data_IF_819133261291
#
_entry.id   IF_819133261291
#
_cell.length_a   1.000
_cell.length_b   1.000
_cell.length_c   1.000
_cell.angle_alpha   90.00
_cell.angle_beta   90.00
_cell.angle_gamma   90.00
#
_symmetry.space_group_name_H-M   'P 1'
#
loop_
_entity.id
_entity.type
_entity.pdbx_description
1 polymer ?
#
# COMPACT_ATOMS: atom_id res chain seq x y z
N UNK A 1 -54.80 -28.82 8.04
CA UNK A 1 -53.83 -27.89 7.67
C UNK A 1 -52.14 -27.66 7.81
N UNK A 2 -51.38 -27.90 6.66
CA UNK A 2 -49.74 -27.59 6.92
C UNK A 2 -49.20 -26.35 6.70
N UNK A 3 -49.30 -25.51 7.41
CA UNK A 3 -48.61 -24.28 6.91
C UNK A 3 -47.12 -24.43 6.79
N UNK A 4 -47.68 -23.98 5.29
CA UNK A 4 -45.74 -23.94 4.90
C UNK A 4 -44.99 -22.23 5.32
N UNK A 5 -44.07 -22.29 6.11
CA UNK A 5 -43.12 -21.35 6.00
C UNK A 5 -42.21 -21.72 5.41
N UNK A 6 -42.47 -20.23 4.09
CA UNK A 6 -41.54 -19.85 3.52
C UNK A 6 -40.38 -18.98 4.09
N UNK A 7 -39.45 -19.65 4.46
CA UNK A 7 -38.24 -18.50 4.78
C UNK A 7 -36.81 -17.60 3.48
N UNK A 8 -38.03 -16.79 3.30
CA UNK A 8 -37.11 -15.84 2.20
C UNK A 8 -35.48 -15.26 2.93
N UNK A 9 -34.64 -16.14 2.10
CA UNK A 9 -33.24 -15.84 2.62
C UNK A 9 -33.17 -14.38 2.10
N UNK A 10 -32.89 -13.52 2.45
CA UNK A 10 -32.43 -12.38 1.92
C UNK A 10 -30.80 -12.69 1.79
N UNK A 11 -30.33 -13.02 1.03
CA UNK A 11 -29.35 -12.87 0.40
C UNK A 11 -28.31 -10.84 0.79
N UNK A 12 -28.29 -10.53 1.83
CA UNK A 12 -27.45 -9.37 1.05
C UNK A 12 -26.02 -9.51 1.26
N UNK A 13 -26.22 -8.83 -0.16
CA UNK A 13 -24.59 -8.50 -1.01
C UNK A 13 -24.34 -7.62 -0.64
N UNK A 14 -23.11 -7.81 0.19
CA UNK A 14 -22.30 -6.99 0.46
C UNK A 14 -20.78 -5.95 -0.22
N UNK A 15 -21.67 -5.16 -0.90
CA UNK A 15 -20.74 -4.54 -1.91
C UNK A 15 -19.60 -3.94 -1.25
N UNK A 16 -18.74 -4.77 -1.36
CA UNK A 16 -17.11 -4.25 -1.15
C UNK A 16 -16.47 -3.22 -1.89
N UNK A 17 -16.77 -2.13 -1.06
CA UNK A 17 -16.11 -1.03 -2.26
C UNK A 17 -14.89 -1.19 -2.17
N UNK A 18 -14.16 -1.29 -3.66
CA UNK A 18 -12.61 -1.42 -3.85
C UNK A 18 -12.25 0.19 -4.59
N UNK A 19 -11.35 0.80 -3.22
CA UNK A 19 -10.75 1.82 -3.92
C UNK A 19 -9.64 2.00 -4.38
N UNK A 20 -9.28 2.94 -5.88
CA UNK A 20 -7.54 3.06 -6.26
C UNK A 20 -8.00 4.61 -5.82
N UNK A 21 -6.46 4.29 -5.02
CA UNK A 21 -5.36 5.10 -4.42
C UNK A 21 -4.78 5.94 -5.39
N UNK A 22 -4.45 7.28 -5.67
CA UNK A 22 -3.23 7.86 -6.85
C UNK A 22 -2.62 8.50 -5.81
N UNK A 23 -1.12 8.20 -5.92
CA UNK A 23 -0.36 8.87 -5.40
C UNK A 23 0.85 10.16 -6.62
N UNK A 24 1.47 11.10 -6.29
CA UNK A 24 1.70 11.74 -6.95
C UNK A 24 2.54 12.56 -6.65
N UNK A 25 4.22 13.04 -6.25
CA UNK A 25 4.93 14.10 -5.97
C UNK A 25 4.21 15.36 -6.33
N UNK A 26 3.77 15.73 -7.25
CA UNK A 26 2.64 16.93 -7.84
C UNK A 26 1.29 16.97 -6.51
N UNK A 27 1.10 15.91 -6.48
CA UNK A 27 -0.18 16.12 -5.37
C UNK A 27 -0.04 16.81 -3.93
N UNK A 28 -1.64 16.82 -3.69
CA UNK A 28 -1.86 16.81 -2.20
C UNK A 28 -2.59 15.97 -1.11
N UNK A 29 -2.09 15.92 0.31
CA UNK A 29 -2.32 15.08 1.44
C UNK A 29 -3.80 15.27 1.95
N UNK A 30 -4.22 16.27 1.26
CA UNK A 30 -5.51 17.19 1.46
C UNK A 30 -6.83 17.17 0.54
N UNK A 31 -6.40 16.17 -0.58
CA UNK A 31 -6.87 15.29 -1.27
C UNK A 31 -7.58 14.13 -0.72
N UNK A 32 -8.45 13.43 -1.58
CA UNK A 32 -8.76 12.28 -1.67
C UNK A 32 -8.64 10.90 -1.94
N UNK A 33 -7.08 11.45 -2.92
CA UNK A 33 -6.28 10.22 -3.53
C UNK A 33 -6.97 9.26 -4.30
N UNK A 34 -8.38 9.70 -4.68
CA UNK A 34 -9.54 8.73 -5.62
C UNK A 34 -9.68 9.26 -7.14
N UNK A 35 -8.49 9.89 -7.41
CA UNK A 35 -8.53 10.00 -8.88
C UNK A 35 -7.16 10.52 -8.87
N UNK A 36 -6.38 10.53 -10.66
CA UNK A 36 -5.14 11.34 -11.00
C UNK A 36 -4.95 12.06 -10.98
N UNK A 37 -6.21 13.24 -11.22
CA UNK A 37 -7.00 14.60 -10.64
C UNK A 37 -6.23 15.21 -9.46
N UNK A 38 -6.60 14.67 -8.46
CA UNK A 38 -6.47 15.07 -7.18
C UNK A 38 -6.29 13.77 -6.26
N UNK A 39 -4.34 13.44 -6.73
CA UNK A 39 -3.45 12.47 -5.95
C UNK A 39 -2.99 12.79 -4.46
N UNK A 40 -2.92 11.91 -3.78
CA UNK A 40 -2.17 12.23 -2.39
C UNK A 40 -0.34 12.34 -2.88
N UNK A 41 0.09 13.12 -1.84
CA UNK A 41 1.61 13.89 -1.95
C UNK A 41 2.73 12.30 -1.30
N UNK A 42 2.26 12.23 -0.01
CA UNK A 42 3.57 11.40 0.51
C UNK A 42 3.07 9.99 0.70
N UNK A 43 4.02 9.16 1.66
CA UNK A 43 3.85 7.86 2.06
C UNK A 43 2.84 8.03 3.16
N UNK A 44 3.25 9.20 4.02
CA UNK A 44 3.12 9.24 5.15
C UNK A 44 1.97 9.80 5.28
N UNK A 45 0.60 9.74 4.41
CA UNK A 45 -0.30 10.19 3.97
C UNK A 45 -0.78 8.51 3.90
N UNK A 46 -0.49 8.11 3.09
CA UNK A 46 -1.06 6.23 2.83
C UNK A 46 -0.83 5.47 4.06
N UNK A 47 0.31 5.76 4.79
CA UNK A 47 0.26 5.05 6.05
C UNK A 47 -0.15 5.60 7.43
N UNK A 48 -1.24 6.55 7.14
CA UNK A 48 -2.29 6.70 7.99
C UNK A 48 -3.85 5.91 7.44
N UNK A 49 -3.70 5.49 6.20
CA UNK A 49 -4.75 4.71 5.58
C UNK A 49 -4.44 3.17 6.32
N UNK A 50 -5.49 2.65 6.32
CA UNK A 50 -6.13 0.94 6.55
C UNK A 50 -6.82 0.63 5.76
N UNK A 51 -6.09 -0.48 4.57
CA UNK A 51 -6.57 -0.79 2.97
C UNK A 51 -7.83 -1.78 3.25
N UNK A 52 -8.82 -1.77 2.30
CA UNK A 52 -9.79 -2.83 2.27
C UNK A 52 -9.18 -4.05 1.38
N UNK A 53 -9.83 -4.86 1.52
CA UNK A 53 -9.19 -5.90 0.69
C UNK A 53 -9.88 -5.55 -1.32
N UNK A 54 -9.16 -5.48 -1.99
CA UNK A 54 -9.40 -5.31 -3.43
C UNK A 54 -8.85 -4.04 -3.79
N UNK A 55 -8.36 -2.80 -2.55
CA UNK A 55 -8.04 -1.93 -2.86
C UNK A 55 -6.80 -1.67 -4.02
N UNK A 56 -6.58 -0.88 -4.37
CA UNK A 56 -5.43 -0.42 -5.26
C UNK A 56 -4.58 1.00 -5.02
N UNK A 57 -3.26 0.77 -5.19
CA UNK A 57 -2.26 2.21 -4.27
C UNK A 57 -1.74 2.44 -5.42
N UNK A 58 -1.67 3.17 -6.17
CA UNK A 58 -0.91 3.55 -8.04
C UNK A 58 -0.41 4.71 -7.60
N UNK A 59 1.54 4.39 -7.65
CA UNK A 59 2.41 5.54 -7.85
C UNK A 59 2.48 5.88 -9.28
N UNK A 60 3.01 7.05 -9.70
CA UNK A 60 2.72 7.82 -10.18
C UNK A 60 4.51 7.53 -10.95
N UNK A 61 4.54 6.85 -11.99
CA UNK A 61 5.20 6.94 -12.88
C UNK A 61 6.62 7.74 -13.19
N UNK A 62 7.91 7.36 -12.80
CA UNK A 62 8.95 8.59 -12.84
C UNK A 62 9.08 9.11 -11.80
N UNK A 63 8.20 9.11 -10.48
CA UNK A 63 8.10 10.08 -9.32
C UNK A 63 9.27 9.12 -8.24
N UNK A 64 9.25 9.71 -7.12
CA UNK A 64 10.56 9.52 -6.25
C UNK A 64 9.70 9.96 -5.18
N UNK A 65 9.62 8.56 -4.50
CA UNK A 65 9.60 9.15 -2.39
C UNK A 65 10.88 8.61 -1.69
N UNK A 66 10.60 9.26 -0.25
CA UNK A 66 11.51 8.61 0.48
C UNK A 66 10.43 8.00 1.38
N UNK A 67 11.52 7.50 2.56
CA UNK A 67 10.63 6.49 3.69
C UNK A 67 10.23 5.12 3.40
N UNK A 68 9.35 4.50 4.43
CA UNK A 68 9.10 3.03 4.74
C UNK A 68 7.40 3.24 4.30
N UNK A 69 6.69 2.66 3.29
CA UNK A 69 5.70 3.07 2.77
C UNK A 69 5.05 1.15 3.73
N UNK A 70 4.13 1.48 4.98
CA UNK A 70 3.88 0.52 5.57
C UNK A 70 2.03 0.53 5.21
N UNK A 71 2.30 -0.86 4.43
CA UNK A 71 0.81 -1.19 3.85
C UNK A 71 0.11 -2.09 5.45
N UNK A 72 -1.22 -1.11 5.35
CA UNK A 72 -1.90 -1.31 6.65
C UNK A 72 -3.36 -2.26 5.83
N UNK A 73 -3.47 -3.48 6.24
CA UNK A 73 -5.14 -4.45 5.85
C UNK A 73 -4.07 -5.53 4.96
N UNK A 74 -5.25 -5.83 5.19
CA UNK A 74 -5.35 -7.43 4.22
C UNK A 74 -6.50 -7.64 2.94
N UNK A 75 -5.60 -8.29 2.39
CA UNK A 75 -6.62 -8.69 0.98
C UNK A 75 -7.23 -9.99 0.87
N UNK A 76 -7.67 -10.38 -0.15
CA UNK A 76 -8.43 -11.86 -0.03
C UNK A 76 -8.12 -12.88 -1.37
N UNK A 77 -7.98 -13.64 -1.57
CA UNK A 77 -7.63 -14.54 -2.46
C UNK A 77 -8.53 -14.00 -3.63
N UNK A 78 -9.43 -13.43 -3.83
CA UNK A 78 -10.06 -12.97 -4.86
C UNK A 78 -10.26 -11.47 -5.15
N UNK A 79 -9.93 -10.80 -4.26
CA UNK A 79 -9.70 -9.61 -3.95
C UNK A 79 -8.16 -9.00 -3.34
N UNK A 80 -7.31 -8.91 -4.02
CA UNK A 80 -5.88 -8.32 -3.17
C UNK A 80 -6.14 -7.09 -3.38
N UNK A 81 -4.58 -6.44 -2.66
CA UNK A 81 -4.56 -5.01 -2.13
C UNK A 81 -3.28 -5.26 -3.33
N UNK A 82 -3.53 -4.26 -4.19
CA UNK A 82 -2.32 -4.08 -5.12
C UNK A 82 -1.79 -2.83 -4.96
N UNK A 83 -0.38 -2.78 -5.12
CA UNK A 83 0.61 -1.64 -5.22
C UNK A 83 1.07 -1.66 -6.29
N UNK A 84 0.81 -0.79 -7.26
CA UNK A 84 1.19 -0.69 -9.01
C UNK A 84 1.67 0.68 -9.17
N UNK A 85 2.11 0.82 -10.61
CA UNK A 85 2.64 2.27 -11.26
C UNK A 85 1.33 2.79 -12.39
N UNK A 86 0.91 4.12 -12.41
CA UNK A 86 0.41 4.72 -13.45
C UNK A 86 1.37 5.47 -13.96
N UNK A 87 0.54 5.74 -15.27
CA UNK A 87 0.43 7.10 -15.88
C UNK A 87 1.75 7.10 -17.15
N UNK A 88 2.63 6.11 -16.92
CA UNK A 88 4.13 6.40 -18.22
C UNK A 88 4.98 4.78 -17.79
N UNK A 89 6.15 4.44 -18.42
CA UNK A 89 6.83 3.09 -18.51
C UNK A 89 7.97 3.23 -17.59
N UNK A 90 8.24 4.52 -16.78
CA UNK A 90 9.73 4.60 -16.00
C UNK A 90 8.58 4.25 -14.21
N UNK A 91 9.19 3.46 -13.93
CA UNK A 91 9.11 2.82 -12.76
C UNK A 91 9.34 4.42 -11.20
N UNK A 92 8.39 4.20 -10.20
CA UNK A 92 8.46 4.96 -9.57
C UNK A 92 9.63 4.33 -8.51
N UNK A 93 10.01 5.21 -7.64
CA UNK A 93 10.98 4.75 -7.10
C UNK A 93 10.48 4.90 -5.60
N UNK A 94 10.80 3.88 -4.75
CA UNK A 94 10.64 4.39 -2.85
C UNK A 94 12.02 3.77 -2.80
N UNK A 95 12.61 4.75 -1.69
CA UNK A 95 13.80 4.68 -0.97
C UNK A 95 13.61 4.89 0.31
N UNK A 96 13.80 3.59 0.90
CA UNK A 96 13.76 3.53 2.19
C UNK A 96 14.63 4.58 3.36
N UNK A 97 15.63 5.54 3.07
CA UNK A 97 16.62 6.54 3.29
C UNK A 97 16.81 5.95 4.63
N UNK A 98 17.19 4.71 4.88
CA UNK A 98 17.82 4.17 6.25
C UNK A 98 16.50 3.79 7.59
N UNK A 99 15.37 3.71 6.55
CA UNK A 99 14.59 2.76 7.51
C UNK A 99 14.63 0.87 7.25
N UNK A 100 14.32 0.07 8.00
CA UNK A 100 14.73 -1.05 7.63
C UNK A 100 14.21 -1.91 6.46
N UNK A 101 13.59 -0.66 5.86
CA UNK A 101 12.70 -1.27 4.47
C UNK A 101 11.75 -0.53 3.90
N UNK A 102 11.97 -0.40 2.63
CA UNK A 102 11.28 0.47 1.26
C UNK A 102 9.54 0.18 1.59
N UNK A 103 9.29 -1.21 1.56
CA UNK A 103 7.81 -1.53 2.14
C UNK A 103 7.80 -2.62 3.33
N UNK A 104 6.93 -2.29 3.86
CA UNK A 104 6.18 -2.96 5.35
C UNK A 104 5.23 -3.27 5.53
N UNK A 105 5.08 -5.07 5.19
CA UNK A 105 4.20 -5.83 5.15
C UNK A 105 4.10 -6.43 6.63
N UNK A 106 3.65 -6.30 7.53
CA UNK A 106 2.92 -6.81 8.58
C UNK A 106 2.30 -7.28 9.55
N UNK A 107 1.70 -9.12 9.30
CA UNK A 107 0.46 -9.53 9.69
C UNK A 107 -0.53 -9.02 8.53
N UNK A 108 -0.35 -9.13 7.33
CA UNK A 108 -1.23 -9.17 6.43
C UNK A 108 -0.81 -9.95 5.43
N UNK A 109 -2.34 -10.12 4.57
CA UNK A 109 -2.32 -11.39 3.26
C UNK A 109 -2.85 -10.50 2.25
N UNK A 110 -2.82 -11.47 0.99
CA UNK A 110 -3.03 -11.29 -0.26
C UNK A 110 -2.79 -9.78 -0.58
N UNK A 111 -1.48 -9.41 -0.43
CA UNK A 111 -0.89 -8.49 -1.13
C UNK A 111 -0.05 -8.67 -2.69
N UNK A 112 -0.38 -7.86 -3.67
CA UNK A 112 0.30 -8.05 -4.92
C UNK A 112 0.97 -6.44 -4.76
N UNK A 113 2.28 -6.27 -5.08
CA UNK A 113 3.01 -5.40 -5.52
C UNK A 113 4.03 -5.65 -6.80
N UNK A 114 3.67 -4.84 -8.04
CA UNK A 114 4.07 -4.57 -8.86
C UNK A 114 4.80 -3.41 -9.40
N UNK A 115 5.35 -3.18 -10.44
CA UNK A 115 5.48 -2.20 -11.41
C UNK A 115 6.93 -1.03 -9.93
N UNK A 116 7.28 -1.55 -8.73
CA UNK A 116 7.81 -0.20 -8.26
C UNK A 116 9.51 -0.59 -8.50
N UNK A 117 10.21 0.56 -8.50
CA UNK A 117 11.49 0.04 -8.20
C UNK A 117 11.82 -0.24 -6.01
N UNK A 118 12.43 -0.22 -5.96
CA UNK A 118 12.96 -0.16 -4.22
C UNK A 118 14.22 0.09 -3.90
N UNK A 119 14.44 0.95 -3.88
CA UNK A 119 15.86 1.38 -3.27
C UNK A 119 16.29 1.62 -1.72
N UNK A 120 17.13 0.86 -1.14
CA UNK A 120 17.46 1.69 0.04
C UNK A 120 19.24 1.71 0.23
N UNK A 121 19.07 3.29 0.03
CA UNK A 121 20.06 4.33 0.59
C UNK A 121 20.52 4.06 1.85
N UNK A 122 21.02 3.31 2.71
CA UNK A 122 21.54 3.47 4.03
C UNK A 122 23.03 4.44 3.76
N UNK A 123 22.68 5.84 4.02
CA UNK A 123 24.08 6.68 4.21
C UNK A 123 24.31 6.66 5.25
N UNK A 124 25.49 5.14 5.55
CA UNK A 124 26.39 4.91 7.24
C UNK A 124 26.28 6.16 7.41
N UNK A 125 26.62 7.05 7.78
CA UNK A 125 26.76 7.83 8.93
C UNK A 125 27.96 7.24 9.94
N UNK A 126 29.15 6.83 9.96
CA UNK A 126 30.49 6.43 10.33
C UNK A 126 30.79 7.52 11.77
N UNK A 127 29.77 7.74 12.54
CA UNK A 127 29.55 7.76 13.95
C UNK A 127 29.17 6.97 15.40
N UNK A 128 29.51 5.68 14.97
CA UNK A 128 29.54 5.03 16.42
C UNK A 128 29.42 3.57 16.20
N UNK A 129 30.08 2.69 17.12
CA UNK A 129 30.03 1.33 16.91
C UNK A 129 29.21 0.66 16.46
N UNK A 130 28.63 -0.09 15.74
CA UNK A 130 28.08 -1.03 14.97
C UNK A 130 27.96 -1.92 15.74
N UNK A 131 27.02 -1.89 16.85
CA UNK A 131 26.39 -3.61 17.58
C UNK A 131 25.54 -3.57 16.75
N UNK A 132 25.76 -4.27 15.88
CA UNK A 132 24.90 -6.02 15.07
C UNK A 132 25.95 -6.89 15.89
N UNK A 133 25.27 -7.22 17.16
CA UNK A 133 25.84 -8.66 17.98
C UNK A 133 25.10 -9.48 16.43
N UNK A 134 26.45 -10.41 16.08
CA UNK A 134 26.53 -11.46 15.29
C UNK A 134 25.85 -12.35 16.47
N UNK A 135 25.01 -13.04 17.23
CA UNK A 135 24.64 -14.18 17.84
C UNK A 135 24.33 -15.09 16.67
N UNK A 136 25.88 -15.54 16.11
CA UNK A 136 25.81 -16.73 15.74
C UNK A 136 25.36 -17.93 16.37
N UNK A 137 24.40 -19.26 16.51
CA UNK A 137 23.92 -19.96 17.15
C UNK A 137 25.56 -20.98 17.75
#
# INVERSE_FOLDING_TARGET
MRSFFFILSITICLKTFCNTYYVSNAGNDDNNGLSYQFPFKSIDKLNSINFNAGDSILFKSGNYWEGMFWIKGSGTDLAPIVVDAYGGSEKPVINGNGFQSCILIYNNDNIIINGIELYNSFSHIDNGPSTIDEQTP
#
